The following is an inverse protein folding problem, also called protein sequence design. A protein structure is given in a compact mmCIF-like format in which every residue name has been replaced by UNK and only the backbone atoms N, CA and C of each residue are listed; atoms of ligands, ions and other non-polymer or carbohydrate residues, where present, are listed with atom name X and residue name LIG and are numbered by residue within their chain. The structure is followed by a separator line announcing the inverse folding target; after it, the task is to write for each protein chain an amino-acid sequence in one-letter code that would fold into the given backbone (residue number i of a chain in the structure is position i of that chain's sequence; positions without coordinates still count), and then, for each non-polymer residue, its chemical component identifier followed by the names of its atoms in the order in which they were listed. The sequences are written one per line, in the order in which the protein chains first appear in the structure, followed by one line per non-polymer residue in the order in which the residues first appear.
data_IF_488205123592
#
_entry.id   IF_488205123592
#
_cell.length_a   1.000
_cell.length_b   1.000
_cell.length_c   1.000
_cell.angle_alpha   90.00
_cell.angle_beta   90.00
_cell.angle_gamma   90.00
#
_symmetry.space_group_name_H-M   'P 1'
#
loop_
_entity.id
_entity.type
_entity.pdbx_description
1 polymer ?
#
# COMPACT_ATOMS: atom_id res chain seq x y z
N UNK A 1 -1.85 55.02 35.09
CA UNK A 1 -2.55 53.63 35.58
C UNK A 1 -3.45 53.55 34.29
N UNK A 2 -2.95 52.22 33.05
CA UNK A 2 -3.26 51.42 32.68
C UNK A 2 -2.36 50.28 32.07
N UNK A 3 -2.24 49.07 33.33
CA UNK A 3 -1.33 48.11 32.54
C UNK A 3 -2.35 46.84 31.54
N UNK A 4 -1.46 47.25 30.23
CA UNK A 4 -1.62 46.46 29.07
C UNK A 4 -1.05 45.28 29.34
N UNK A 5 -2.42 44.28 29.66
CA UNK A 5 -1.80 42.90 30.17
C UNK A 5 -1.14 42.75 28.72
N UNK A 6 0.08 42.02 28.95
CA UNK A 6 0.43 41.21 27.75
C UNK A 6 0.31 39.31 27.64
N UNK A 7 -1.25 39.62 27.36
CA UNK A 7 -1.45 38.25 26.67
C UNK A 7 -0.66 37.20 25.73
N UNK A 8 0.23 37.02 25.78
CA UNK A 8 0.58 36.21 24.74
C UNK A 8 -0.15 34.59 24.39
N UNK A 9 -0.97 35.30 23.66
CA UNK A 9 -1.85 33.57 22.91
C UNK A 9 -0.65 33.15 22.48
N UNK A 10 -0.38 32.27 22.91
CA UNK A 10 0.83 30.40 22.44
C UNK A 10 -0.09 29.64 21.43
N UNK A 11 -0.63 30.29 20.47
CA UNK A 11 -0.99 29.59 19.22
C UNK A 11 -0.05 28.91 18.85
N UNK A 12 -0.02 28.06 19.92
CA UNK A 12 1.07 26.34 19.65
C UNK A 12 0.69 26.13 17.92
N UNK A 13 1.55 26.27 17.13
CA UNK A 13 1.47 25.56 16.00
C UNK A 13 0.52 24.05 16.24
N UNK A 14 -0.49 24.06 16.16
CA UNK A 14 -1.05 22.13 15.74
C UNK A 14 -0.36 22.14 14.41
N UNK A 15 0.63 21.43 14.63
CA UNK A 15 1.36 20.60 13.69
C UNK A 15 0.23 19.50 13.76
N UNK A 16 -0.05 19.29 12.52
CA UNK A 16 -0.66 18.42 12.05
C UNK A 16 0.16 17.30 11.69
N UNK A 17 0.63 16.97 12.37
CA UNK A 17 1.46 15.70 12.26
C UNK A 17 0.66 14.61 10.85
N UNK A 18 1.14 14.86 9.39
CA UNK A 18 1.01 13.69 8.52
C UNK A 18 2.54 12.99 9.53
N UNK A 19 1.41 11.96 10.36
CA UNK A 19 2.52 11.16 10.50
C UNK A 19 2.87 10.20 9.10
N UNK A 20 4.35 10.08 9.43
CA UNK A 20 4.67 8.86 7.91
C UNK A 20 3.86 7.31 8.50
N UNK A 21 4.15 6.63 7.24
CA UNK A 21 3.49 5.22 7.49
C UNK A 21 4.59 4.39 8.52
N UNK A 22 4.00 3.86 9.55
CA UNK A 22 5.24 3.43 10.73
C UNK A 22 6.69 2.82 9.77
N UNK A 23 7.93 2.70 10.54
CA UNK A 23 8.86 1.74 9.88
C UNK A 23 8.70 0.39 9.91
N UNK A 24 8.50 -0.23 10.68
CA UNK A 24 8.01 -1.91 10.94
C UNK A 24 6.61 -1.77 11.57
N UNK A 25 6.39 -3.07 11.45
CA UNK A 25 4.67 -4.01 12.11
C UNK A 25 5.61 -4.68 13.01
N UNK A 26 5.09 -5.27 13.84
CA UNK A 26 5.27 -6.09 14.71
C UNK A 26 4.51 -7.68 14.26
N UNK A 27 5.36 -8.80 14.18
CA UNK A 27 5.09 -9.67 13.72
C UNK A 27 4.89 -10.02 11.70
N UNK A 28 5.24 -8.97 11.22
CA UNK A 28 6.39 -8.68 10.11
C UNK A 28 7.32 -8.41 9.70
N UNK A 29 7.78 -8.33 8.36
CA UNK A 29 9.32 -8.54 7.96
C UNK A 29 9.37 -6.62 7.53
N UNK A 30 9.64 -5.77 7.31
CA UNK A 30 9.70 -4.86 6.79
C UNK A 30 10.49 -4.55 5.11
N UNK A 31 10.41 -4.85 4.13
CA UNK A 31 11.12 -4.86 2.50
C UNK A 31 11.13 -3.95 2.15
N UNK A 32 12.63 -3.67 1.32
CA UNK A 32 12.27 -2.96 0.65
C UNK A 32 11.92 -2.82 -0.73
N UNK A 33 12.19 -2.11 -2.20
CA UNK A 33 11.69 -2.78 -3.27
C UNK A 33 12.38 -3.39 -3.68
N UNK A 34 13.46 -3.91 -4.00
CA UNK A 34 14.36 -5.15 -3.90
C UNK A 34 13.90 -6.42 -3.76
N UNK A 35 14.08 -6.41 -2.85
CA UNK A 35 13.66 -7.51 -1.88
C UNK A 35 12.18 -8.08 -2.37
N UNK A 36 10.89 -6.59 -2.46
CA UNK A 36 9.65 -7.09 -2.47
C UNK A 36 9.92 -7.69 -4.16
N UNK A 37 10.53 -7.44 -5.36
CA UNK A 37 10.84 -7.59 -6.38
C UNK A 37 11.42 -8.94 -6.51
N UNK A 38 12.55 -9.61 -5.40
CA UNK A 38 12.49 -10.68 -5.47
C UNK A 38 11.26 -11.76 -4.86
N UNK A 39 10.76 -11.17 -3.94
CA UNK A 39 9.86 -12.18 -3.05
C UNK A 39 8.40 -12.29 -4.59
N UNK A 40 8.75 -11.44 -5.24
CA UNK A 40 7.70 -11.34 -6.90
C UNK A 40 8.31 -12.73 -7.40
N UNK A 41 9.42 -12.53 -7.75
CA UNK A 41 10.09 -13.59 -8.31
C UNK A 41 9.73 -14.88 -7.89
N UNK A 42 10.11 -14.64 -6.79
CA UNK A 42 9.68 -16.07 -5.73
C UNK A 42 7.86 -16.73 -5.76
N UNK A 43 7.37 -16.00 -6.35
CA UNK A 43 5.54 -16.08 -6.46
C UNK A 43 4.97 -15.78 -5.16
N UNK A 44 5.65 -15.08 -4.06
CA UNK A 44 4.65 -14.02 -3.14
C UNK A 44 3.54 -13.56 -3.60
N UNK A 45 2.21 -14.02 -2.80
CA UNK A 45 1.16 -12.95 -3.21
C UNK A 45 1.16 -11.30 -2.72
N UNK A 46 1.35 -10.84 -4.04
CA UNK A 46 1.02 -8.97 -3.62
C UNK A 46 -0.15 -8.79 -3.47
N UNK A 47 -0.37 -8.21 -2.70
CA UNK A 47 -2.23 -7.89 -2.15
C UNK A 47 -1.60 -5.73 -2.32
N UNK A 48 -2.74 -5.15 -3.02
CA UNK A 48 -2.74 -3.64 -3.14
C UNK A 48 -4.11 -3.43 -2.35
N UNK A 49 -3.99 -2.57 -1.26
CA UNK A 49 -4.62 -1.82 -0.10
C UNK A 49 -5.31 -0.79 -0.72
N UNK A 50 -5.08 -0.15 -1.90
CA UNK A 50 -5.73 1.17 -1.94
C UNK A 50 -6.64 0.84 -2.68
N UNK A 51 -7.43 2.38 -2.46
CA UNK A 51 -8.98 2.02 -3.11
C UNK A 51 -8.64 1.97 -4.67
N UNK A 52 -10.02 1.13 -5.08
CA UNK A 52 -10.20 0.79 -6.69
C UNK A 52 -9.49 1.75 -7.62
N UNK A 53 -9.69 3.15 -7.40
CA UNK A 53 -9.44 3.91 -8.72
C UNK A 53 -7.64 3.86 -8.53
N UNK A 54 -7.08 4.04 -7.93
CA UNK A 54 -5.31 3.97 -7.94
C UNK A 54 -4.83 2.50 -8.03
N UNK A 55 -5.98 1.26 -8.30
CA UNK A 55 -5.11 0.12 -8.48
C UNK A 55 -5.76 0.07 -10.10
N UNK A 56 -6.64 0.84 -10.78
CA UNK A 56 -7.07 1.28 -12.02
C UNK A 56 -6.23 1.56 -12.45
N UNK A 57 -5.51 2.86 -12.18
CA UNK A 57 -4.02 3.19 -12.71
C UNK A 57 -3.09 2.70 -12.97
N UNK A 58 -2.45 1.95 -12.12
CA UNK A 58 -1.81 0.66 -12.22
C UNK A 58 -1.37 -0.22 -10.87
N UNK A 59 -1.09 -1.24 -10.82
CA UNK A 59 -0.68 -1.89 -9.62
C UNK A 59 0.50 -2.99 -9.92
N UNK A 60 1.11 -3.89 -9.01
CA UNK A 60 2.06 -5.06 -9.35
C UNK A 60 1.28 -6.03 -10.39
N UNK A 61 2.21 -6.69 -11.31
CA UNK A 61 2.06 -7.67 -12.52
C UNK A 61 1.53 -8.49 -11.38
N UNK A 62 0.43 -8.99 -11.72
CA UNK A 62 -0.48 -10.56 -10.75
C UNK A 62 -0.85 -10.42 -9.31
N UNK A 63 -0.61 -8.73 -8.58
CA UNK A 63 -1.58 -8.40 -7.02
C UNK A 63 -2.63 -9.09 -7.31
N UNK A 64 -3.12 -9.19 -6.19
CA UNK A 64 -4.66 -9.20 -5.66
C UNK A 64 -5.14 -7.82 -5.04
N UNK A 65 -6.34 -7.72 -5.77
CA UNK A 65 -7.10 -5.93 -5.02
C UNK A 65 -7.76 -6.72 -3.72
N UNK A 66 -7.19 -5.95 -2.69
CA UNK A 66 -7.91 -5.69 -1.74
C UNK A 66 -8.05 -4.42 -0.94
N UNK A 67 -8.89 -3.59 -1.16
CA UNK A 67 -9.60 -2.53 -0.90
C UNK A 67 -9.11 -2.47 0.89
N UNK A 68 -8.68 -1.58 1.67
CA UNK A 68 -8.51 -1.49 3.44
C UNK A 68 -10.14 -1.36 3.62
N UNK A 69 -10.33 -0.51 3.15
CA UNK A 69 -11.56 0.29 3.60
C UNK A 69 -12.76 -0.99 3.46
N UNK A 70 -12.81 -1.46 2.82
CA UNK A 70 -14.13 -2.33 1.89
C UNK A 70 -13.72 -4.56 1.69
N UNK A 71 -12.54 -4.46 1.51
CA UNK A 71 -12.76 -5.85 1.02
C UNK A 71 -11.48 -6.49 2.02
N UNK A 72 -10.74 -5.93 2.45
CA UNK A 72 -9.38 -6.34 3.23
C UNK A 72 -10.05 -7.11 3.98
N UNK A 73 -10.97 -6.96 4.82
CA UNK A 73 -11.54 -7.99 6.03
C UNK A 73 -11.97 -9.67 5.17
N UNK A 74 -11.85 -9.83 4.01
CA UNK A 74 -12.13 -10.42 3.26
C UNK A 74 -11.24 -11.44 3.58
N UNK A 75 -9.76 -11.68 3.28
CA UNK A 75 -8.32 -12.01 3.67
C UNK A 75 -8.54 -13.44 5.04
N UNK A 76 -9.01 -13.03 6.11
CA UNK A 76 -9.45 -13.70 6.99
C UNK A 76 -10.50 -14.70 6.62
N UNK A 77 -11.34 -14.75 5.68
CA UNK A 77 -11.91 -15.64 5.15
C UNK A 77 -11.51 -16.54 3.80
N UNK A 78 -10.63 -15.85 3.92
CA UNK A 78 -9.73 -17.02 2.38
C UNK A 78 -9.47 -18.37 2.96
N UNK A 79 -9.53 -19.47 1.90
CA UNK A 79 -8.75 -20.83 2.12
C UNK A 79 -7.49 -20.69 1.83
N UNK A 80 -6.87 -19.70 1.90
CA UNK A 80 -5.24 -19.54 1.21
C UNK A 80 -4.78 -20.56 2.55
N UNK A 81 -3.41 -20.86 2.36
CA UNK A 81 -2.52 -21.61 3.72
C UNK A 81 -1.98 -20.36 4.51
N UNK A 82 -2.11 -20.53 5.76
CA UNK A 82 -1.50 -19.32 6.47
C UNK A 82 0.02 -19.52 6.42
N UNK A 83 0.72 -20.18 5.98
CA UNK A 83 2.30 -20.08 5.53
C UNK A 83 2.38 -19.57 3.91
N UNK A 84 1.10 -18.87 3.59
CA UNK A 84 1.39 -18.18 2.19
C UNK A 84 2.24 -16.97 2.06
N UNK A 85 3.08 -16.52 1.82
CA UNK A 85 4.13 -15.43 1.61
C UNK A 85 3.48 -14.42 1.13
N UNK A 86 3.12 -13.45 1.83
CA UNK A 86 1.83 -12.19 1.41
C UNK A 86 2.73 -11.42 1.53
N UNK A 87 2.93 -9.95 0.55
CA UNK A 87 3.51 -8.76 0.26
C UNK A 87 2.59 -7.70 0.44
N UNK A 88 2.06 -6.94 1.36
CA UNK A 88 1.26 -6.00 1.78
C UNK A 88 1.63 -4.59 1.16
N UNK A 89 0.98 -3.95 0.20
CA UNK A 89 1.45 -2.75 0.00
C UNK A 89 0.67 -1.60 -0.48
N UNK A 90 0.83 -0.13 -0.20
CA UNK A 90 0.30 0.74 -0.50
C UNK A 90 0.63 2.09 -1.67
N UNK A 91 0.44 2.79 -1.62
CA UNK A 91 1.29 3.92 -2.19
C UNK A 91 2.80 4.19 -2.37
N UNK A 92 2.77 4.62 -1.23
CA UNK A 92 3.93 4.81 -0.11
C UNK A 92 4.20 4.63 1.07
N UNK A 93 5.51 5.36 1.27
CA UNK A 93 5.61 5.39 3.08
C UNK A 93 5.22 6.16 4.11
N UNK A 94 4.17 6.88 3.00
CA UNK A 94 2.70 8.10 3.78
C UNK A 94 2.11 7.37 3.89
N UNK A 95 1.48 6.24 3.13
CA UNK A 95 0.31 5.80 3.29
C UNK A 95 0.64 4.56 4.10
N UNK A 96 -0.64 5.01 5.36
CA UNK A 96 -0.89 3.85 7.12
C UNK A 96 -1.52 2.66 6.24
N UNK A 97 -2.39 2.47 4.86
CA UNK A 97 -3.08 1.53 4.54
C UNK A 97 -2.45 0.12 4.99
N UNK A 98 -1.13 0.56 4.02
CA UNK A 98 -0.87 -1.18 4.18
C UNK A 98 0.01 -1.54 5.79
N UNK A 99 0.25 -0.74 6.35
CA UNK A 99 0.70 -0.71 7.89
C UNK A 99 -0.51 -1.64 8.56
N UNK A 100 -1.70 -1.06 8.83
CA UNK A 100 -2.95 -1.42 9.30
C UNK A 100 -3.42 -2.68 8.75
N UNK A 101 -2.71 -3.30 7.09
CA UNK A 101 -3.76 -4.09 6.98
C UNK A 101 -2.04 -5.14 6.98
N UNK A 102 -0.95 -5.20 7.13
CA UNK A 102 -0.37 -6.40 7.56
C UNK A 102 -0.29 -6.33 9.48
N UNK A 103 -0.75 -5.62 9.93
CA UNK A 103 -1.12 -5.76 11.42
C UNK A 103 -2.40 -6.60 11.18
N UNK A 104 -3.24 -6.65 10.36
CA UNK A 104 -5.01 -7.47 10.17
C UNK A 104 -4.38 -9.12 10.29
N UNK A 105 -3.40 -8.89 8.84
CA UNK A 105 -3.07 -10.31 8.73
C UNK A 105 -2.14 -11.03 9.31
N UNK A 106 -1.05 -10.68 10.36
CA UNK A 106 -0.37 -11.06 11.32
C UNK A 106 -1.48 -11.31 12.05
N UNK A 107 -2.56 -10.35 13.18
CA UNK A 107 -3.14 -11.59 13.41
C UNK A 107 -4.19 -12.13 13.41
N UNK A 108 -4.38 -12.52 12.29
CA UNK A 108 -5.22 -13.50 11.41
C UNK A 108 -3.97 -14.93 11.08
N UNK A 109 -3.06 -14.72 11.87
CA UNK A 109 -2.23 -15.74 11.48
C UNK A 109 -1.27 -15.95 10.56
N UNK A 110 -1.33 -15.38 9.73
CA UNK A 110 -0.41 -15.57 8.35
C UNK A 110 0.91 -15.21 8.86
N UNK A 111 2.01 -16.32 8.63
CA UNK A 111 2.97 -16.52 9.16
C UNK A 111 4.06 -15.85 8.89
N UNK A 112 3.99 -15.44 7.04
CA UNK A 112 4.77 -15.05 6.12
C UNK A 112 4.23 -13.50 5.62
N UNK A 113 4.40 -12.86 6.48
CA UNK A 113 4.06 -11.18 6.35
C UNK A 113 5.22 -10.53 6.11
N UNK A 114 5.27 -9.88 4.71
CA UNK A 114 5.94 -8.89 4.58
C UNK A 114 5.28 -7.45 4.02
N UNK A 115 5.80 -6.36 4.76
CA UNK A 115 5.64 -5.34 4.62
C UNK A 115 6.30 -4.83 3.72
N UNK A 116 5.97 -4.16 2.80
CA UNK A 116 6.16 -3.10 1.45
C UNK A 116 5.54 -1.65 1.68
N UNK A 117 6.58 -1.14 2.61
CA UNK A 117 6.15 0.22 3.35
C UNK A 117 6.57 0.88 2.07
N UNK A 118 7.87 1.15 1.24
CA UNK A 118 7.82 2.01 -0.02
C UNK A 118 7.24 1.99 -1.40
N UNK A 119 6.33 1.05 -1.05
CA UNK A 119 5.09 1.04 -1.60
C UNK A 119 5.23 0.92 -3.75
N UNK A 120 3.70 1.45 -4.20
CA UNK A 120 3.63 1.32 -5.53
C UNK A 120 4.47 2.15 -6.32
N UNK A 121 4.32 3.66 -5.77
CA UNK A 121 5.50 4.44 -6.44
C UNK A 121 6.84 4.23 -6.48
N UNK A 122 7.18 3.36 -5.22
CA UNK A 122 9.06 2.77 -5.43
C UNK A 122 8.91 1.73 -6.44
N UNK A 123 7.95 0.80 -6.50
CA UNK A 123 7.77 -0.32 -7.77
C UNK A 123 8.13 0.68 -9.14
N UNK A 124 7.40 1.26 -9.50
CA UNK A 124 7.10 1.95 -10.45
C UNK A 124 8.93 2.66 -10.84
N UNK A 125 9.18 3.64 -10.05
CA UNK A 125 10.22 4.25 -9.97
C UNK A 125 11.28 3.27 -10.55
N UNK A 126 11.00 1.92 -9.96
CA UNK A 126 12.49 0.81 -9.98
C UNK A 126 12.08 0.03 -12.04
N UNK A 127 10.71 0.53 -12.27
CA UNK A 127 10.74 0.29 -13.46
C UNK A 127 10.37 -1.61 -13.61
N UNK A 128 9.78 -2.03 -12.24
CA UNK A 128 9.54 -3.34 -12.14
C UNK A 128 7.71 -3.75 -12.83
N UNK A 129 7.61 -4.62 -13.22
CA UNK A 129 6.77 -5.00 -14.34
C UNK A 129 5.06 -4.80 -13.32
N UNK A 130 4.26 -3.78 -14.02
CA UNK A 130 2.94 -3.43 -13.62
C UNK A 130 1.45 -4.16 -14.64
N UNK A 131 0.39 -4.13 -14.00
CA UNK A 131 -0.70 -4.14 -14.40
C UNK A 131 -1.39 -3.05 -14.30
N UNK A 132 -2.38 -2.59 -15.63
CA UNK A 132 -3.08 -1.89 -15.52
C UNK A 132 -4.44 -2.50 -16.05
N UNK A 133 -5.55 -2.27 -15.27
CA UNK A 133 -6.99 -2.31 -15.82
C UNK A 133 -7.22 -1.93 -17.18
N UNK A 134 -7.03 -2.19 -18.22
CA UNK A 134 -6.75 -1.97 -19.46
C UNK A 134 -8.34 -1.75 -19.96
N UNK A 135 -9.17 -0.42 -20.35
CA UNK A 135 -10.04 -0.35 -20.75
C UNK A 135 -10.06 -1.21 -22.11
N UNK A 136 -10.48 -2.68 -21.90
CA UNK A 136 -10.31 -3.45 -22.78
C UNK A 136 -11.37 -3.40 -23.91
N UNK A 137 -11.19 -2.27 -24.64
CA UNK A 137 -12.42 -1.83 -25.37
C UNK A 137 -11.96 -0.18 -26.23
N UNK A 138 -10.36 -0.17 -25.79
CA UNK A 138 -9.64 0.64 -27.35
C UNK A 138 -8.59 0.88 -27.45
N UNK A 139 -8.41 -0.50 -28.09
CA UNK A 139 -7.64 -1.47 -29.22
C UNK A 139 -7.65 -1.17 -30.83
N UNK A 140 -8.65 -0.49 -31.06
CA UNK A 140 -9.27 -0.76 -31.97
C UNK A 140 -9.89 0.41 -33.32
N UNK A 141 -9.19 1.82 -32.89
CA UNK A 141 -9.45 3.31 -33.77
C UNK A 141 -8.35 4.03 -34.26
N UNK A 142 -7.03 3.49 -33.91
CA UNK A 142 -6.13 4.00 -34.74
C UNK A 142 -4.91 3.37 -35.35
N UNK A 143 -5.38 2.17 -36.18
CA UNK A 143 -4.29 1.35 -36.62
C UNK A 143 -5.04 1.42 -38.28
N UNK A 144 -5.70 2.46 -38.92
CA UNK A 144 -6.63 2.47 -39.83
C UNK A 144 -6.42 3.66 -40.69
N UNK A 145 -5.89 5.24 -39.58
CA UNK A 145 -5.43 6.46 -40.52
C UNK A 145 -4.33 6.10 -40.83
N UNK A 146 -3.42 5.86 -41.89
CA UNK A 146 -2.62 6.55 -42.77
C UNK A 146 -2.17 4.98 -44.17
#
# INVERSE_FOLDING_TARGET
MLRILMLCLLVAPMSLWAAEAPVAVEGAMTVNVFQARQLHDLGAVFIDVRPSREWGWGHVEGAVHMDLAREFLGLAHTDWPRTVPLVVYCDSEVCPASAEAVRLAVAWGYEQVFYFREGYFAWVLADFPQEKNGFSGITTLNAQAH
#
